data_IF_613567034709
#
_entry.id   IF_613567034709
#
_cell.length_a   1.000
_cell.length_b   1.000
_cell.length_c   1.000
_cell.angle_alpha   90.00
_cell.angle_beta   90.00
_cell.angle_gamma   90.00
#
_symmetry.space_group_name_H-M   'P 1'
#
loop_
_entity.id
_entity.type
_entity.pdbx_description
1 polymer ?
#
# COMPACT_ATOMS: atom_id res chain seq x y z
N UNK A 1 -30.58 5.34 -4.78
CA UNK A 1 -29.90 6.15 -4.08
C UNK A 1 -28.77 5.95 -3.55
N UNK A 2 -28.22 4.58 -3.33
CA UNK A 2 -27.02 4.08 -3.26
C UNK A 2 -26.01 4.12 -4.11
N UNK A 3 -26.03 3.82 -5.17
CA UNK A 3 -25.01 3.91 -6.45
C UNK A 3 -24.86 5.28 -6.36
N UNK A 4 -25.52 6.22 -6.27
CA UNK A 4 -25.24 8.05 -6.38
C UNK A 4 -24.41 8.15 -5.24
N UNK A 5 -24.18 7.50 -4.13
CA UNK A 5 -23.54 7.46 -2.79
C UNK A 5 -22.29 7.10 -3.54
N UNK A 6 -22.10 6.29 -3.48
CA UNK A 6 -20.60 5.17 -3.68
C UNK A 6 -20.11 6.00 -4.85
N UNK A 7 -20.55 6.43 -6.08
CA UNK A 7 -19.94 7.18 -6.92
C UNK A 7 -19.46 8.49 -6.57
N UNK A 8 -20.01 9.46 -5.52
CA UNK A 8 -19.11 10.32 -5.04
C UNK A 8 -18.20 10.21 -3.54
N UNK A 9 -18.18 8.94 -3.26
CA UNK A 9 -16.96 8.68 -2.90
C UNK A 9 -15.80 9.08 -3.21
N UNK A 10 -14.83 9.00 -2.55
CA UNK A 10 -13.64 9.16 -2.63
C UNK A 10 -12.57 7.92 -3.27
N UNK A 11 -13.14 6.97 -3.06
CA UNK A 11 -12.88 5.54 -3.67
C UNK A 11 -13.36 5.39 -4.98
N UNK A 12 -14.58 6.23 -5.55
CA UNK A 12 -14.88 6.24 -7.11
C UNK A 12 -14.03 6.72 -7.60
N UNK A 13 -13.82 8.03 -6.91
CA UNK A 13 -13.69 9.20 -7.62
C UNK A 13 -11.84 8.72 -7.94
N UNK A 14 -10.66 8.28 -7.32
CA UNK A 14 -9.68 8.20 -7.31
C UNK A 14 -8.65 6.82 -7.36
N UNK A 15 -9.66 5.86 -7.04
CA UNK A 15 -9.43 4.35 -6.80
C UNK A 15 -9.93 3.50 -7.45
N UNK A 16 -11.00 3.79 -8.30
CA UNK A 16 -11.65 2.82 -9.34
C UNK A 16 -11.44 2.63 -10.49
N UNK A 17 -10.95 1.76 -11.30
CA UNK A 17 -9.81 1.89 -12.09
C UNK A 17 -10.85 0.31 -13.54
N UNK A 18 -10.46 0.65 -14.86
CA UNK A 18 -10.39 -0.76 -15.74
C UNK A 18 -9.40 -1.23 -15.83
N UNK A 19 -9.20 -2.53 -15.84
CA UNK A 19 -7.95 -2.98 -15.79
C UNK A 19 -6.90 -2.86 -16.51
N UNK A 20 -6.71 -2.40 -17.43
CA UNK A 20 -5.53 -1.78 -18.78
C UNK A 20 -5.50 -0.42 -18.01
N UNK A 21 -6.61 0.70 -17.66
CA UNK A 21 -6.24 1.80 -17.01
C UNK A 21 -5.28 1.62 -15.92
N UNK A 22 -5.63 0.73 -15.06
CA UNK A 22 -4.63 0.28 -13.39
C UNK A 22 -3.13 0.05 -13.64
N UNK A 23 -3.22 -1.23 -14.95
CA UNK A 23 -1.57 -1.44 -15.56
C UNK A 23 -0.72 -0.57 -16.26
N UNK A 24 -1.46 0.44 -17.05
CA UNK A 24 -1.39 1.50 -17.75
C UNK A 24 -0.70 3.09 -16.67
N UNK A 25 -1.18 2.54 -15.36
CA UNK A 25 -1.09 3.91 -14.44
C UNK A 25 0.50 3.14 -13.58
N UNK A 26 0.20 1.80 -13.29
CA UNK A 26 1.74 1.05 -12.68
C UNK A 26 2.60 1.58 -13.11
N UNK A 27 2.56 0.97 -14.54
CA UNK A 27 4.10 1.11 -15.44
C UNK A 27 4.06 2.89 -15.84
N UNK A 28 2.95 3.49 -15.71
CA UNK A 28 3.39 5.05 -15.73
C UNK A 28 4.26 5.47 -14.64
N UNK A 29 4.07 5.16 -13.35
CA UNK A 29 4.30 5.45 -12.01
C UNK A 29 5.98 4.90 -11.74
N UNK A 30 6.30 3.59 -12.40
CA UNK A 30 7.52 3.20 -12.62
C UNK A 30 8.09 3.72 -13.59
N UNK A 31 7.84 4.39 -15.00
CA UNK A 31 8.75 4.67 -16.00
C UNK A 31 8.97 6.24 -15.30
N UNK A 32 8.02 7.22 -14.28
CA UNK A 32 8.32 8.36 -13.62
C UNK A 32 9.62 8.45 -12.92
N UNK A 33 9.22 7.60 -12.17
CA UNK A 33 10.29 7.36 -10.92
C UNK A 33 11.69 6.58 -11.35
N UNK A 34 11.86 5.99 -12.57
CA UNK A 34 12.93 5.45 -13.70
C UNK A 34 13.82 6.27 -13.84
N UNK A 35 13.04 7.70 -13.99
CA UNK A 35 13.12 8.29 -15.19
C UNK A 35 14.24 9.14 -14.23
N UNK A 36 13.47 9.77 -13.30
CA UNK A 36 14.06 10.23 -12.14
C UNK A 36 15.39 9.79 -11.43
N UNK A 37 15.30 9.04 -11.16
CA UNK A 37 16.29 8.01 -10.58
C UNK A 37 17.90 8.02 -11.29
N UNK A 38 17.53 7.83 -12.74
CA UNK A 38 18.35 7.73 -14.03
C UNK A 38 19.12 9.32 -14.00
N UNK A 39 18.40 10.04 -13.52
CA UNK A 39 19.23 11.83 -13.93
C UNK A 39 19.90 12.00 -12.75
N UNK A 40 19.72 11.22 -11.29
CA UNK A 40 20.38 11.06 -10.26
C UNK A 40 21.40 9.92 -10.98
N UNK A 41 21.52 9.23 -11.00
CA UNK A 41 22.87 8.59 -11.47
C UNK A 41 23.38 9.11 -12.21
N UNK A 42 23.14 9.63 -13.49
CA UNK A 42 23.67 10.07 -14.72
C UNK A 42 24.65 9.04 -14.99
N UNK A 43 25.82 9.14 -15.39
CA UNK A 43 26.65 7.92 -15.79
C UNK A 43 26.63 6.91 -14.71
N UNK A 44 26.20 6.85 -13.49
CA UNK A 44 26.47 5.47 -12.75
C UNK A 44 25.16 4.73 -13.06
N UNK A 45 24.22 4.96 -13.81
CA UNK A 45 23.33 4.64 -13.95
C UNK A 45 23.27 3.26 -14.98
N UNK A 46 22.53 1.82 -14.01
CA UNK A 46 22.97 0.45 -14.80
C UNK A 46 21.51 0.28 -15.30
N UNK A 47 21.15 0.17 -16.42
CA UNK A 47 19.54 0.23 -17.11
C UNK A 47 19.28 -1.39 -16.37
N UNK A 48 20.21 -2.17 -16.39
CA UNK A 48 19.72 -3.75 -15.99
C UNK A 48 18.80 -3.97 -14.90
N UNK A 49 19.74 -3.35 -13.38
CA UNK A 49 19.46 -3.08 -12.10
C UNK A 49 17.88 -2.10 -11.88
N UNK A 50 17.64 -1.72 -13.14
CA UNK A 50 16.06 -0.84 -12.77
C UNK A 50 14.89 -1.85 -12.93
N UNK A 51 13.97 -1.42 -12.07
CA UNK A 51 12.84 -2.77 -12.34
C UNK A 51 12.01 -2.40 -12.91
N UNK A 52 11.18 -3.73 -13.40
CA UNK A 52 10.58 -3.63 -14.22
C UNK A 52 8.91 -3.34 -13.43
N UNK A 53 7.77 -2.99 -13.84
CA UNK A 53 6.75 -2.84 -13.26
C UNK A 53 5.97 -4.15 -12.47
N UNK A 54 6.03 -5.25 -13.14
CA UNK A 54 6.22 -6.83 -12.38
C UNK A 54 6.75 -6.71 -11.48
N UNK A 55 7.96 -6.13 -11.25
CA UNK A 55 9.36 -6.75 -10.21
C UNK A 55 9.11 -5.73 -9.10
N UNK A 56 8.39 -4.63 -9.20
CA UNK A 56 7.80 -3.51 -8.14
C UNK A 56 6.45 -4.15 -7.72
N UNK A 57 5.43 -4.85 -8.30
CA UNK A 57 4.36 -5.15 -8.25
C UNK A 57 4.56 -6.63 -6.93
N UNK A 58 5.70 -7.38 -7.45
CA UNK A 58 6.27 -8.46 -6.82
C UNK A 58 6.72 -7.81 -5.42
N UNK A 59 7.35 -6.98 -5.22
CA UNK A 59 7.95 -6.61 -4.17
C UNK A 59 6.63 -5.56 -3.01
N UNK A 60 6.18 -5.01 -3.40
CA UNK A 60 4.29 -4.57 -2.73
C UNK A 60 4.07 -5.65 -2.74
N UNK A 61 3.83 -6.62 -3.62
CA UNK A 61 2.95 -7.54 -2.23
C UNK A 61 3.30 -8.43 -1.81
N UNK A 62 4.62 -8.62 -1.73
CA UNK A 62 5.70 -9.33 -0.58
C UNK A 62 5.78 -8.50 0.96
N UNK A 63 5.82 -7.29 0.64
CA UNK A 63 5.13 -6.48 1.44
C UNK A 63 4.12 -6.25 1.81
N UNK A 64 2.96 -6.79 1.12
CA UNK A 64 1.58 -6.95 1.81
C UNK A 64 1.35 -7.95 2.28
N UNK A 65 1.95 -9.23 2.55
CA UNK A 65 2.13 -10.06 3.47
C UNK A 65 2.50 -10.22 4.54
N UNK A 66 3.67 -9.29 4.74
CA UNK A 66 4.36 -8.64 5.82
C UNK A 66 3.71 -7.83 6.45
N UNK A 67 2.59 -7.07 5.75
CA UNK A 67 1.96 -6.10 6.88
C UNK A 67 0.80 -6.72 7.28
N UNK A 68 -0.08 -7.59 6.61
CA UNK A 68 -0.77 -8.73 7.50
C UNK A 68 -0.72 -9.56 8.56
N UNK A 69 0.85 -9.96 8.36
CA UNK A 69 1.10 -10.56 9.77
C UNK A 69 1.17 -9.62 11.02
N UNK A 70 1.81 -8.95 10.46
CA UNK A 70 2.62 -7.37 11.71
C UNK A 70 0.64 -7.32 11.99
N UNK A 71 -0.25 -6.74 11.00
CA UNK A 71 -1.36 -6.72 11.40
C UNK A 71 -2.34 -8.07 12.63
N UNK A 72 -2.03 -9.00 12.67
CA UNK A 72 -1.72 -10.15 13.04
C UNK A 72 -1.15 -10.17 14.57
N UNK A 73 -0.16 -9.68 14.76
CA UNK A 73 0.82 -9.34 15.51
C UNK A 73 0.07 -8.29 16.83
N UNK A 74 -0.19 -7.20 16.17
CA UNK A 74 -1.32 -6.28 16.92
C UNK A 74 -2.68 -6.44 17.10
N UNK A 75 -2.84 -7.99 17.23
CA UNK A 75 -4.33 -8.31 17.44
C UNK A 75 -5.63 -7.36 16.34
N UNK A 76 -5.23 -6.51 15.21
CA UNK A 76 -5.96 -5.45 14.47
C UNK A 76 -7.43 -6.25 14.04
N UNK A 77 -8.48 -5.20 14.65
CA UNK A 77 -9.82 -5.89 14.01
C UNK A 77 -10.07 -5.69 12.48
N UNK A 78 -10.99 -6.52 11.80
CA UNK A 78 -10.67 -6.47 10.29
C UNK A 78 -10.77 -5.29 9.50
N UNK A 79 -11.44 -3.96 9.84
CA UNK A 79 -11.44 -2.90 9.51
C UNK A 79 -9.82 -2.39 9.42
N UNK A 80 -9.27 -2.44 10.55
CA UNK A 80 -7.81 -2.01 10.62
C UNK A 80 -7.17 -2.44 9.38
N UNK A 81 -7.05 -3.77 9.65
CA UNK A 81 -6.72 -4.72 8.70
C UNK A 81 -6.56 -4.66 6.95
N UNK A 82 -8.08 -4.48 6.95
CA UNK A 82 -8.09 -3.84 5.19
C UNK A 82 -7.68 -2.73 4.88
N UNK A 83 -8.11 -1.82 5.92
CA UNK A 83 -7.27 0.15 5.35
C UNK A 83 -6.08 -0.24 5.30
N UNK A 84 -5.41 -0.82 6.50
CA UNK A 84 -3.71 -0.74 6.08
C UNK A 84 -3.50 -1.56 4.50
N UNK A 85 -4.27 -2.77 4.44
CA UNK A 85 -3.80 -3.37 3.14
C UNK A 85 -4.00 -2.48 1.92
N UNK A 86 -5.43 -1.96 2.29
CA UNK A 86 -5.81 -1.07 0.97
C UNK A 86 -4.87 0.30 0.90
N UNK A 87 -4.43 0.90 2.02
CA UNK A 87 -3.32 2.33 2.02
C UNK A 87 -2.01 1.66 1.43
N UNK A 88 -1.34 0.88 1.82
CA UNK A 88 -0.35 0.15 1.24
C UNK A 88 -0.41 -0.08 -0.46
N UNK A 89 -1.70 -0.41 -0.55
CA UNK A 89 -1.94 -0.96 -2.57
C UNK A 89 -2.11 0.42 -2.83
N UNK A 90 -2.96 1.36 -2.48
CA UNK A 90 -2.95 2.99 -2.95
C UNK A 90 -1.91 3.82 -3.15
N UNK A 91 -1.45 3.48 -2.05
CA UNK A 91 -0.16 4.27 -2.20
C UNK A 91 0.96 3.68 -3.21
N UNK A 92 1.21 2.30 -3.84
CA UNK A 92 2.08 2.05 -4.72
C UNK A 92 1.68 1.98 -5.96
N UNK A 93 0.26 2.66 -6.33
CA UNK A 93 0.11 3.11 -7.49
C UNK A 93 0.59 4.82 -7.94
N UNK A 94 1.07 5.42 -6.89
CA UNK A 94 1.44 7.13 -7.37
C UNK A 94 2.76 6.94 -6.90
N UNK A 95 3.58 6.09 -6.02
CA UNK A 95 4.99 6.47 -5.73
C UNK A 95 5.35 4.45 -6.08
N UNK A 96 7.17 4.87 -6.40
CA UNK A 96 7.75 3.70 -7.01
C UNK A 96 8.54 2.82 -5.44
N UNK A 97 8.42 1.94 -5.32
CA UNK A 97 9.51 1.28 -4.28
C UNK A 97 11.25 1.77 -4.82
N UNK A 98 11.32 2.18 -6.15
CA UNK A 98 12.56 2.93 -6.27
C UNK A 98 12.65 4.41 -5.38
N UNK A 99 11.78 5.37 -5.43
CA UNK A 99 11.84 6.23 -4.52
C UNK A 99 12.18 6.09 -3.30
N UNK A 100 10.93 5.00 -2.22
CA UNK A 100 10.40 4.82 -1.39
C UNK A 100 10.26 3.44 -0.97
N UNK A 101 11.14 3.02 0.27
CA UNK A 101 10.92 1.29 -0.33
C UNK A 101 10.04 0.95 1.00
N UNK A 102 8.93 -0.14 0.80
CA UNK A 102 7.95 -0.34 1.00
C UNK A 102 7.93 -0.60 2.68
N UNK A 103 9.01 -1.37 3.14
CA UNK A 103 9.55 -2.09 4.64
C UNK A 103 9.46 -0.65 5.34
N UNK A 104 10.10 0.51 5.14
CA UNK A 104 9.78 1.84 5.88
C UNK A 104 8.54 2.42 6.10
N UNK A 105 7.54 1.84 5.42
CA UNK A 105 5.89 2.49 5.42
C UNK A 105 5.15 1.49 6.17
N UNK A 106 5.82 0.36 6.40
CA UNK A 106 4.72 -0.42 7.44
C UNK A 106 3.95 -0.15 8.37
N UNK A 107 4.74 0.45 9.60
CA UNK A 107 4.46 0.32 10.81
C UNK A 107 3.88 1.94 10.39
N UNK A 108 4.31 2.73 9.46
CA UNK A 108 3.14 4.61 9.75
C UNK A 108 2.07 4.04 8.89
N UNK A 109 2.21 3.30 8.10
CA UNK A 109 0.44 3.37 7.44
C UNK A 109 -0.34 1.94 8.09
N UNK A 110 0.12 1.65 8.96
CA UNK A 110 -0.49 0.71 10.06
C UNK A 110 -1.31 1.52 11.30
N UNK A 111 -0.13 2.42 11.62
CA UNK A 111 -0.26 3.28 12.48
C UNK A 111 -1.65 4.38 11.88
N UNK A 112 -1.57 4.95 10.46
CA UNK A 112 -2.55 5.50 10.10
C UNK A 112 -4.19 4.74 9.68
N UNK A 113 -3.95 3.66 9.94
CA UNK A 113 -5.13 2.94 9.33
C UNK A 113 -5.77 2.41 10.77
N UNK A 114 -5.18 3.04 12.00
CA UNK A 114 -5.69 2.76 13.36
C UNK A 114 -6.05 3.72 13.21
N UNK A 115 -5.71 4.98 13.02
CA UNK A 115 -6.16 6.43 13.23
C UNK A 115 -7.59 6.80 12.47
N UNK A 116 -7.69 6.09 11.13
CA UNK A 116 -8.61 6.23 11.21
C UNK A 116 -9.73 5.09 10.54
N UNK A 117 -9.74 4.48 11.48
CA UNK A 117 -10.55 3.32 11.45
C UNK A 117 -11.24 3.19 13.43
N UNK A 118 -10.35 3.28 14.19
CA UNK A 118 -10.61 3.03 15.97
C UNK A 118 -10.28 4.64 16.00
N UNK A 119 -9.83 5.82 15.59
CA UNK A 119 -9.34 6.63 16.27
C UNK A 119 -8.40 6.85 17.20
N UNK A 120 -7.87 7.48 18.22
CA UNK A 120 -6.91 7.85 18.81
C UNK A 120 -6.09 6.40 19.37
N UNK A 121 -4.89 6.33 18.90
CA UNK A 121 -4.20 5.43 19.55
C UNK A 121 -2.67 6.14 20.58
N UNK A 122 -2.20 5.40 21.66
CA UNK A 122 -1.51 5.89 21.76
C UNK A 122 0.12 5.25 21.36
N UNK A 123 0.25 6.40 21.25
CA UNK A 123 1.89 6.17 20.09
C UNK A 123 3.03 5.00 21.25
N UNK A 124 2.84 5.65 22.51
CA UNK A 124 3.78 4.77 23.13
C UNK A 124 3.54 3.01 23.00
N UNK A 125 2.17 2.52 23.39
CA UNK A 125 2.04 1.30 22.49
C UNK A 125 2.29 1.37 21.63
N UNK A 126 2.01 1.48 20.52
CA UNK A 126 2.19 1.31 19.12
C UNK A 126 3.76 0.81 18.96
N UNK A 127 4.54 1.59 19.41
CA UNK A 127 6.14 1.45 19.64
C UNK A 127 6.46 0.16 20.41
N UNK A 128 5.81 0.19 21.65
CA UNK A 128 6.22 -1.02 22.56
C UNK A 128 5.66 -2.41 21.40
N UNK A 129 4.77 -1.83 21.09
CA UNK A 129 4.19 -3.65 20.23
C UNK A 129 5.02 -4.24 18.74
N UNK A 130 5.42 -2.75 18.55
CA UNK A 130 6.13 -2.75 17.34
C UNK A 130 7.78 -3.65 17.87
N UNK A 131 8.04 -3.48 18.64
CA UNK A 131 9.40 -3.59 19.23
C UNK A 131 9.46 -5.04 19.93
N UNK A 132 8.63 -5.62 20.15
CA UNK A 132 8.12 -7.67 20.04
C UNK A 132 8.33 -8.31 19.11
N UNK A 133 8.22 -7.65 17.85
CA UNK A 133 9.01 -8.23 16.36
C UNK A 133 10.35 -7.85 16.19
N UNK A 134 10.71 -6.89 16.98
CA UNK A 134 12.30 -6.48 16.73
C UNK A 134 12.21 -5.60 15.21
N UNK A 135 11.16 -4.53 15.40
CA UNK A 135 10.63 -3.08 15.04
C UNK A 135 10.99 -2.03 15.64
N UNK A 136 11.86 -1.69 15.67
CA UNK A 136 12.29 -0.54 16.75
C UNK A 136 12.44 0.61 15.45
N UNK A 137 10.85 1.74 16.02
CA UNK A 137 10.87 2.87 15.78
C UNK A 137 11.36 3.52 16.95
N UNK A 138 11.42 4.95 16.31
CA UNK A 138 11.08 6.46 17.11
C UNK A 138 9.73 6.81 16.88
N UNK A 139 9.26 8.03 17.61
CA UNK A 139 8.18 8.34 17.40
C UNK A 139 8.16 9.60 16.25
N UNK A 140 9.45 10.30 15.91
CA UNK A 140 10.06 10.93 15.05
C UNK A 140 9.68 10.30 13.32
N UNK A 141 10.35 9.27 13.44
CA UNK A 141 10.33 8.02 12.02
C UNK A 141 8.99 7.50 12.02
N UNK A 142 7.97 7.11 12.81
CA UNK A 142 6.68 6.74 13.23
C UNK A 142 5.94 8.10 12.06
N UNK A 143 6.17 9.25 12.89
CA UNK A 143 4.94 10.02 12.17
C UNK A 143 5.63 10.92 11.36
N UNK A 144 7.04 10.55 10.54
CA UNK A 144 7.46 11.77 9.62
C UNK A 144 7.21 11.92 8.35
N UNK A 145 6.32 10.32 7.93
CA UNK A 145 6.25 10.41 6.50
C UNK A 145 4.61 10.18 6.57
N UNK A 146 3.58 10.66 7.91
CA UNK A 146 2.54 10.39 7.54
C UNK A 146 1.99 11.14 6.98
N UNK A 147 2.49 12.68 6.43
CA UNK A 147 1.64 13.58 5.37
C UNK A 147 2.02 12.99 4.22
N UNK A 148 3.21 12.82 4.19
CA UNK A 148 3.58 12.26 2.58
C UNK A 148 2.75 10.68 2.53
N UNK A 149 2.47 10.07 3.10
CA UNK A 149 1.44 9.12 3.16
C UNK A 149 -0.25 9.57 2.91
N UNK A 150 -0.45 10.54 3.71
CA UNK A 150 -1.86 11.19 2.87
C UNK A 150 -1.85 12.01 2.04
N UNK A 151 -1.15 12.99 1.74
CA UNK A 151 -0.79 13.39 0.07
C UNK A 151 -0.82 12.54 -1.10
N UNK A 152 -0.12 11.15 -0.62
CA UNK A 152 -0.57 10.39 -1.83
C UNK A 152 -1.47 9.42 -1.41
N UNK A 153 -2.37 9.43 -0.67
CA UNK A 153 -3.89 9.21 -0.42
C UNK A 153 -4.87 9.61 -1.00
N UNK A 154 -4.52 10.89 -1.55
CA UNK A 154 -4.70 12.03 -2.03
C UNK A 154 -6.20 12.89 -0.58
N UNK A 155 -5.62 12.39 0.40
CA UNK A 155 -6.78 12.50 1.64
C UNK A 155 -7.85 11.82 1.91
N UNK A 156 -7.87 10.52 1.05
CA UNK A 156 -8.72 9.65 0.77
C UNK A 156 -8.65 8.48 1.84
N UNK A 157 -8.66 8.76 3.53
CA UNK A 157 -8.81 8.05 4.12
C UNK A 157 -9.77 6.71 4.63
N UNK A 158 -11.29 7.38 3.77
CA UNK A 158 -12.26 6.30 4.33
C UNK A 158 -12.20 4.99 2.96
N UNK A 159 -12.64 3.85 4.05
CA UNK A 159 -11.93 2.76 3.10
C UNK A 159 -13.55 2.15 3.00
N UNK A 160 -14.51 1.79 2.12
CA UNK A 160 -15.17 1.08 2.04
C UNK A 160 -15.20 -0.71 2.23
N UNK A 161 -15.30 -1.09 3.00
CA UNK A 161 -14.75 -2.42 3.14
C UNK A 161 -16.36 -3.60 2.37
N UNK A 162 -16.08 -4.20 1.87
CA UNK A 162 -17.06 -5.29 1.27
C UNK A 162 -17.30 -6.10 2.65
N UNK A 163 -16.94 -7.13 3.42
CA UNK A 163 -16.68 -7.97 4.17
C UNK A 163 -18.18 -7.54 4.95
N UNK A 164 -18.37 -5.69 5.40
CA UNK A 164 -19.41 -5.47 5.92
C UNK A 164 -20.81 -5.79 5.53
N UNK A 165 -21.19 -5.69 4.05
CA UNK A 165 -22.06 -6.16 3.16
C UNK A 165 -22.58 -7.56 3.55
N UNK A 166 -21.41 -8.76 4.04
CA UNK A 166 -21.78 -10.04 3.94
C UNK A 166 -22.74 -10.14 5.52
N UNK A 167 -22.51 -9.23 6.60
CA UNK A 167 -23.48 -8.74 7.48
C UNK A 167 -25.09 -8.47 6.99
N UNK A 168 -25.30 -7.69 6.20
CA UNK A 168 -26.12 -7.12 5.96
C UNK A 168 -27.22 -8.41 5.13
N UNK A 169 -26.53 -9.26 4.08
CA UNK A 169 -27.08 -10.11 3.03
C UNK A 169 -27.46 -10.79 4.09
N UNK A 170 -26.36 -11.48 5.02
CA UNK A 170 -26.82 -12.17 6.03
C UNK A 170 -28.12 -11.92 7.39
N UNK A 171 -28.28 -11.06 7.82
CA UNK A 171 -29.56 -10.55 8.63
C UNK A 171 -30.74 -10.89 7.51
N UNK A 172 -30.64 -10.27 5.98
CA UNK A 172 -32.05 -10.52 5.41
C UNK A 172 -32.43 -11.96 5.21
N UNK A 173 -31.01 -13.02 4.49
CA UNK A 173 -31.53 -14.18 4.17
C UNK A 173 -32.22 -14.54 5.69
N UNK A 174 -31.75 -14.14 6.47
CA UNK A 174 -32.59 -15.13 7.84
C UNK A 174 -33.69 -14.49 7.85
N UNK A 175 -34.12 -13.50 8.20
CA UNK A 175 -35.28 -12.89 8.06
C UNK A 175 -36.23 -13.08 7.36
N UNK A 176 -36.02 -13.94 6.19
CA UNK A 176 -37.26 -14.67 5.06
C UNK A 176 -37.05 -16.06 5.52
N UNK A 177 -36.03 -16.23 5.90
CA UNK A 177 -36.44 -17.79 6.53
C UNK A 177 -36.67 -19.25 5.38
N UNK A 178 -36.25 -18.24 3.98
CA UNK A 178 -36.32 -19.52 2.69
C UNK A 178 -35.34 -20.83 2.78
N UNK A 179 -34.04 -20.54 3.64
CA UNK A 179 -33.22 -21.23 3.58
C UNK A 179 -32.87 -21.43 4.58
N UNK A 180 -32.15 -22.79 5.07
CA UNK A 180 -31.51 -23.41 6.33
C UNK A 180 -31.15 -22.43 7.26
N UNK A 181 -30.53 -22.14 8.68
CA UNK A 181 -30.19 -20.72 9.06
C UNK A 181 -28.64 -20.87 9.43
N UNK A 182 -28.01 -22.65 9.51
CA UNK A 182 -26.84 -23.09 9.26
C UNK A 182 -26.23 -23.24 8.38
N UNK A 183 -26.81 -23.28 7.16
CA UNK A 183 -26.08 -22.69 5.71
C UNK A 183 -25.86 -21.83 5.40
N UNK A 184 -26.78 -20.56 5.80
CA UNK A 184 -26.87 -19.14 5.43
C UNK A 184 -25.88 -18.81 6.35
N UNK A 185 -25.41 -19.05 7.83
CA UNK A 185 -24.55 -18.61 8.92
C UNK A 185 -23.31 -19.28 8.45
N UNK A 186 -23.13 -20.58 8.21
CA UNK A 186 -21.97 -21.25 7.44
C UNK A 186 -21.65 -20.46 6.56
N UNK A 187 -22.11 -20.33 5.62
CA UNK A 187 -22.01 -19.61 3.89
C UNK A 187 -21.38 -18.26 4.12
N UNK A 188 -21.90 -17.84 5.05
CA UNK A 188 -21.75 -15.96 5.17
C UNK A 188 -20.37 -16.11 5.65
N UNK A 189 -20.26 -16.72 6.95
CA UNK A 189 -18.69 -16.71 8.13
C UNK A 189 -17.55 -17.29 6.76
N UNK A 190 -18.07 -17.96 6.11
CA UNK A 190 -16.87 -18.73 5.10
C UNK A 190 -16.33 -17.06 3.81
N UNK A 191 -17.05 -16.48 3.78
CA UNK A 191 -17.15 -15.83 2.49
C UNK A 191 -16.88 -14.45 3.14
N UNK A 192 -17.32 -14.12 4.61
CA UNK A 192 -16.58 -12.89 5.51
C UNK A 192 -14.90 -13.06 5.65
N UNK A 193 -14.29 -14.47 5.68
CA UNK A 193 -13.10 -15.06 5.88
C UNK A 193 -12.33 -14.91 4.97
N UNK A 194 -12.97 -14.78 3.60
CA UNK A 194 -12.55 -15.05 2.33
C UNK A 194 -12.20 -13.96 1.90
N UNK A 195 -12.98 -12.79 2.31
CA UNK A 195 -12.93 -11.73 1.85
C UNK A 195 -11.63 -10.32 2.93
N UNK A 196 -11.76 -11.00 4.08
CA UNK A 196 -10.79 -10.45 5.03
C UNK A 196 -9.12 -10.73 5.22
N UNK A 197 -9.17 -12.22 4.46
CA UNK A 197 -8.36 -13.12 4.10
C UNK A 197 -7.61 -12.49 2.46
N UNK A 198 -7.88 -13.86 1.72
CA UNK A 198 -7.73 -13.89 0.15
C UNK A 198 -7.74 -12.64 -0.29
N UNK A 199 -9.09 -12.10 -0.64
CA UNK A 199 -9.24 -11.08 -0.82
C UNK A 199 -8.49 -9.72 -0.98
N UNK A 200 -8.09 -9.54 0.23
CA UNK A 200 -7.44 -8.24 0.39
C UNK A 200 -5.94 -8.05 -0.23
N UNK A 201 -5.19 -9.68 -1.08
CA UNK A 201 -4.08 -9.32 -1.52
C UNK A 201 -4.49 -9.40 -3.40
N UNK A 202 -5.31 -8.80 -3.53
CA UNK A 202 -6.17 -8.90 -4.95
C UNK A 202 -6.27 -7.60 -5.54
N UNK A 203 -6.73 -7.47 -6.62
CA UNK A 203 -6.85 -5.69 -7.24
C UNK A 203 -8.17 -5.65 -6.98
N UNK A 204 -9.32 -6.49 -6.37
CA UNK A 204 -11.14 -6.44 -6.19
C UNK A 204 -11.20 -4.93 -5.86
N UNK A 205 -10.62 -4.29 -5.23
CA UNK A 205 -10.65 -2.63 -4.72
C UNK A 205 -11.01 -1.93 -5.52
N UNK A 206 -10.13 -2.16 -6.17
CA UNK A 206 -9.59 -0.99 -7.88
C UNK A 206 -10.47 -1.76 -8.64
N UNK A 207 -11.17 -2.77 -8.62
CA UNK A 207 -11.63 -3.19 -10.19
C UNK A 207 -13.04 -3.21 -9.87
N UNK A 208 -13.90 -3.16 -8.57
CA UNK A 208 -15.08 -3.81 -8.20
C UNK A 208 -15.42 -2.64 -7.04
N UNK A 209 -16.91 -2.09 -7.55
CA UNK A 209 -17.76 -1.71 -6.02
C UNK A 209 -18.20 -2.61 -4.72
N UNK A 210 -17.99 -2.15 -3.99
CA UNK A 210 -17.90 -3.55 -2.07
C UNK A 210 -19.39 -4.10 -2.23
N UNK A 211 -20.40 -3.42 -3.12
CA UNK A 211 -21.41 -4.51 -3.09
C UNK A 211 -21.23 -6.01 -4.17
N UNK A 212 -20.60 -5.44 -5.46
CA UNK A 212 -19.98 -6.29 -6.33
C UNK A 212 -19.06 -7.46 -5.60
N UNK A 213 -18.40 -7.19 -4.49
CA UNK A 213 -17.08 -7.98 -4.02
C UNK A 213 -17.84 -8.36 -3.05
N UNK A 214 -18.54 -8.21 -2.27
CA UNK A 214 -19.48 -8.91 -1.20
C UNK A 214 -20.34 -9.78 -1.50
N UNK A 215 -21.09 -9.93 -3.14
CA UNK A 215 -21.71 -10.80 -3.97
C UNK A 215 -20.65 -11.84 -4.41
N UNK A 216 -19.38 -11.21 -4.86
CA UNK A 216 -18.32 -12.23 -5.40
C UNK A 216 -18.23 -13.28 -4.33
N UNK A 217 -17.68 -12.63 -3.25
CA UNK A 217 -17.30 -13.49 -1.94
C UNK A 217 -18.43 -14.67 -1.78
N UNK A 218 -19.75 -14.19 -1.63
CA UNK A 218 -20.90 -15.38 -1.39
C UNK A 218 -20.84 -15.88 -2.68
N UNK A 219 -20.75 -15.80 -3.92
CA UNK A 219 -20.69 -16.51 -4.79
C UNK A 219 -19.91 -17.70 -4.77
N UNK A 220 -18.27 -16.91 -4.53
CA UNK A 220 -17.38 -17.80 -4.18
C UNK A 220 -17.42 -19.24 -3.09
N UNK A 221 -18.67 -18.59 -2.57
CA UNK A 221 -18.84 -20.14 -1.27
C UNK A 221 -20.17 -20.65 -1.46
N UNK A 222 -21.33 -20.24 -2.18
CA UNK A 222 -22.36 -20.86 -2.25
C UNK A 222 -22.93 -20.21 -3.64
N UNK A 223 -22.62 -20.29 -4.53
CA UNK A 223 -22.99 -19.68 -5.84
C UNK A 223 -24.56 -19.89 -6.26
N UNK A 224 -25.39 -20.77 -5.63
CA UNK A 224 -26.92 -21.18 -5.72
C UNK A 224 -27.46 -20.40 -4.60
N UNK A 225 -26.68 -20.11 -3.38
CA UNK A 225 -27.40 -18.35 -2.40
C UNK A 225 -27.46 -17.27 -2.89
N UNK A 226 -26.43 -17.02 -3.67
CA UNK A 226 -26.13 -15.71 -4.18
C UNK A 226 -26.59 -15.49 -5.35
N UNK A 227 -26.80 -16.19 -6.42
CA UNK A 227 -27.82 -15.95 -7.40
C UNK A 227 -29.38 -16.21 -7.11
N UNK A 228 -29.95 -17.26 -6.30
CA UNK A 228 -31.23 -17.03 -5.86
C UNK A 228 -31.22 -15.59 -5.10
N UNK A 229 -30.48 -15.40 -4.33
CA UNK A 229 -30.70 -13.63 -3.70
C UNK A 229 -30.52 -12.69 -4.74
N UNK A 230 -29.66 -12.57 -5.05
CA UNK A 230 -29.39 -11.50 -6.61
C UNK A 230 -30.81 -11.45 -7.62
N UNK A 231 -31.47 -12.74 -8.04
CA UNK A 231 -33.08 -12.90 -8.66
C UNK A 231 -33.82 -12.30 -7.78
N UNK A 232 -33.99 -12.69 -6.34
CA UNK A 232 -34.88 -12.17 -5.90
C UNK A 232 -35.25 -10.65 -5.30
N UNK A 233 -33.75 -9.76 -5.46
CA UNK A 233 -33.63 -8.37 -5.32
C UNK A 233 -34.35 -7.59 -6.65
N UNK A 234 -34.14 -8.29 -7.75
CA UNK A 234 -34.49 -7.60 -8.96
C UNK A 234 -35.62 -7.54 -9.40
N UNK A 235 -36.59 -6.33 -9.95
CA UNK A 235 -37.83 -6.65 -10.14
C UNK A 235 -37.72 -7.01 -11.75
N UNK A 236 -39.23 -7.44 -11.99
CA UNK A 236 -40.01 -8.01 -12.75
C UNK A 236 -39.52 -7.08 -14.23
N UNK A 237 -38.63 -7.90 -15.57
CA UNK A 237 -38.23 -6.57 -16.15
C UNK A 237 -37.03 -6.51 -16.77
N UNK A 238 -36.43 -6.59 -15.43
CA UNK A 238 -34.66 -6.29 -16.08
C UNK A 238 -33.60 -7.41 -15.54
N UNK A 239 -34.20 -8.67 -16.37
CA UNK A 239 -33.41 -9.46 -16.44
C UNK A 239 -32.24 -9.48 -17.38
N UNK A 240 -31.86 -8.81 -17.89
CA UNK A 240 -30.57 -7.97 -18.45
C UNK A 240 -29.70 -7.32 -17.87
N UNK A 241 -30.00 -6.80 -16.77
CA UNK A 241 -29.06 -5.87 -15.58
C UNK A 241 -28.89 -6.82 -14.72
N UNK A 242 -29.61 -8.02 -14.21
CA UNK A 242 -29.15 -9.12 -13.21
C UNK A 242 -28.20 -9.60 -14.11
N UNK A 243 -28.36 -10.56 -15.49
CA UNK A 243 -27.41 -11.17 -16.41
C UNK A 243 -26.52 -10.41 -16.23
N UNK A 244 -26.37 -9.17 -16.70
CA UNK A 244 -24.75 -8.40 -16.33
C UNK A 244 -24.04 -8.35 -15.20
N UNK A 245 -24.88 -8.28 -14.13
CA UNK A 245 -24.47 -8.26 -12.51
C UNK A 245 -23.69 -9.69 -12.29
N UNK A 246 -24.35 -10.58 -12.43
CA UNK A 246 -24.09 -12.10 -12.43
C UNK A 246 -23.28 -12.21 -13.49
N UNK A 247 -23.01 -11.69 -14.32
CA UNK A 247 -21.80 -11.97 -15.14
C UNK A 247 -20.08 -11.04 -14.50
N UNK A 248 -20.55 -9.99 -14.13
CA UNK A 248 -19.60 -9.27 -13.10
C UNK A 248 -19.35 -10.13 -11.71
N UNK A 249 -19.79 -10.29 -11.25
CA UNK A 249 -20.16 -11.31 -9.90
C UNK A 249 -19.30 -12.62 -9.75
N UNK A 250 -19.10 -13.52 -10.94
CA UNK A 250 -18.72 -14.65 -11.26
C UNK A 250 -17.33 -14.10 -12.05
N UNK A 251 -17.19 -13.16 -12.36
CA UNK A 251 -16.02 -12.87 -12.86
C UNK A 251 -14.97 -12.42 -11.59
N UNK A 252 -15.83 -11.66 -11.27
CA UNK A 252 -14.77 -11.19 -10.21
C UNK A 252 -14.30 -12.12 -8.36
N UNK A 253 -15.20 -13.19 -8.45
CA UNK A 253 -15.14 -14.42 -7.50
C UNK A 253 -13.89 -15.19 -8.63
N UNK A 254 -14.48 -15.29 -9.83
CA UNK A 254 -13.56 -16.47 -10.61
C UNK A 254 -12.04 -16.14 -10.40
N UNK A 255 -12.18 -14.86 -11.26
CA UNK A 255 -10.68 -13.68 -11.66
C UNK A 255 -9.76 -13.73 -10.11
N UNK A 256 -10.30 -13.41 -9.43
CA UNK A 256 -9.61 -12.23 -8.00
C UNK A 256 -9.98 -13.77 -6.80
N UNK A 257 -10.99 -14.17 -6.20
CA UNK A 257 -11.44 -15.14 -5.29
C UNK A 257 -11.21 -16.22 -5.01
N UNK A 258 -10.86 -17.25 -6.30
CA UNK A 258 -11.10 -18.43 -6.75
C UNK A 258 -10.11 -18.89 -7.40
N UNK A 259 -9.56 -17.71 -8.24
CA UNK A 259 -8.43 -17.92 -9.58
C UNK A 259 -7.04 -19.15 -9.26
N UNK A 260 -7.07 -19.79 -9.35
CA UNK A 260 -5.39 -21.11 -9.14
C UNK A 260 -4.46 -20.89 -10.03
N UNK A 261 -3.20 -20.76 -9.74
CA UNK A 261 -2.02 -20.59 -10.53
C UNK A 261 -1.86 -21.59 -11.66
N UNK A 262 -2.73 -21.97 -12.13
CA UNK A 262 -3.10 -23.02 -13.64
C UNK A 262 -3.44 -21.88 -14.51
N UNK A 263 -4.35 -21.11 -14.02
CA UNK A 263 -5.51 -20.14 -14.81
C UNK A 263 -4.49 -19.24 -14.87
N UNK A 264 -4.34 -19.21 -16.64
CA UNK A 264 -3.65 -17.76 -17.47
C UNK A 264 -4.16 -16.03 -16.62
N UNK A 265 -3.12 -15.54 -16.12
CA UNK A 265 -3.39 -14.16 -16.27
C UNK A 265 -3.92 -13.45 -17.11
N UNK A 266 -5.26 -13.09 -17.24
CA UNK A 266 -6.18 -12.62 -18.10
C UNK A 266 -5.62 -11.18 -18.12
N UNK A 267 -5.29 -11.04 -17.36
CA UNK A 267 -4.77 -9.04 -17.22
C UNK A 267 -3.43 -8.52 -17.32
N UNK A 268 -2.23 -8.73 -18.08
CA UNK A 268 -1.00 -8.48 -17.52
C UNK A 268 -0.82 -7.05 -16.65
N UNK A 269 -0.17 -7.51 -15.82
CA UNK A 269 0.12 -6.27 -14.79
C UNK A 269 -0.71 -5.72 -13.50
N UNK A 270 -1.43 -6.82 -13.41
CA UNK A 270 -2.76 -6.82 -12.42
C UNK A 270 -2.36 -7.49 -11.36
N UNK A 271 -2.61 -7.12 -10.09
CA UNK A 271 -2.25 -8.54 -9.05
C UNK A 271 -3.87 -9.15 -9.42
N UNK A 272 -3.81 -10.22 -10.38
CA UNK A 272 -4.75 -10.59 -10.29
C UNK A 272 -4.40 -11.95 -9.38
N UNK A 273 -3.12 -11.92 -8.81
CA UNK A 273 -2.55 -13.04 -7.46
C UNK A 273 -1.05 -12.80 -7.20
N UNK A 274 -0.47 -13.00 -6.57
CA UNK A 274 0.75 -13.41 -6.09
C UNK A 274 0.51 -15.24 -5.84
N UNK A 275 1.69 -16.13 -6.39
CA UNK A 275 1.53 -17.11 -6.51
C UNK A 275 1.09 -18.44 -5.49
N UNK A 276 0.63 -19.59 -5.77
CA UNK A 276 0.57 -20.61 -5.44
C UNK A 276 -0.45 -20.81 -4.22
N UNK A 277 -1.17 -22.00 -4.62
CA UNK A 277 -2.15 -23.11 -3.76
C UNK A 277 -3.40 -22.87 -3.29
N UNK A 278 -3.93 -21.70 -4.01
CA UNK A 278 -5.42 -21.67 -3.67
C UNK A 278 -6.00 -21.36 -1.92
N UNK A 279 -6.85 -20.93 -1.83
CA UNK A 279 -6.93 -19.83 -0.02
C UNK A 279 -6.86 -21.08 0.78
N UNK A 280 -5.81 -20.95 1.70
CA UNK A 280 -5.71 -21.48 2.69
C UNK A 280 -5.08 -20.23 3.64
N UNK A 281 -5.33 -18.83 4.11
CA UNK A 281 -6.14 -19.00 5.68
C UNK A 281 -4.51 -19.54 6.22
N UNK A 282 -3.25 -19.27 6.03
CA UNK A 282 -2.00 -19.04 7.00
C UNK A 282 -1.10 -17.85 6.33
N UNK A 283 -0.36 -17.51 7.01
CA UNK A 283 0.28 -16.08 6.90
C UNK A 283 1.64 -16.58 6.36
N UNK A 284 1.58 -17.69 5.94
CA UNK A 284 3.13 -18.49 4.92
C UNK A 284 2.57 -17.63 3.15
N UNK A 285 4.19 -16.76 3.95
CA UNK A 285 4.76 -15.99 2.61
C UNK A 285 5.27 -17.03 1.26
N UNK A 286 4.40 -17.07 0.35
CA UNK A 286 5.19 -17.97 -1.03
C UNK A 286 6.64 -18.23 -0.89
N UNK A 287 7.21 -19.36 -0.99
CA UNK A 287 8.73 -19.15 -1.42
C UNK A 287 9.44 -18.63 -1.95
N UNK A 288 8.77 -18.72 -3.10
CA UNK A 288 9.24 -17.94 -4.61
C UNK A 288 9.18 -16.84 -4.17
N UNK A 289 7.62 -16.03 -4.28
CA UNK A 289 7.97 -14.61 -3.70
C UNK A 289 8.86 -13.88 -3.00
N UNK A 290 9.35 -14.51 -2.14
CA UNK A 290 10.07 -14.43 -0.96
C UNK A 290 11.79 -14.25 -1.46
N UNK A 291 12.18 -15.46 -2.86
CA UNK A 291 12.90 -15.40 -3.02
C UNK A 291 13.17 -14.45 -4.14
N UNK A 292 12.19 -13.66 -4.76
CA UNK A 292 12.25 -13.13 -5.59
C UNK A 292 11.92 -11.43 -5.26
N UNK A 293 11.92 -11.37 -4.20
CA UNK A 293 11.32 -10.10 -3.32
C UNK A 293 13.24 -10.06 -2.56
N UNK A 294 13.52 -10.77 -2.03
CA UNK A 294 15.23 -10.76 -1.75
C UNK A 294 16.22 -10.24 -3.32
N UNK A 295 15.64 -10.94 -4.21
CA UNK A 295 16.18 -10.54 -5.61
C UNK A 295 16.52 -9.77 -6.05
N UNK A 296 14.94 -8.64 -5.85
CA UNK A 296 14.77 -7.13 -5.98
C UNK A 296 15.13 -6.23 -5.22
N UNK A 297 15.32 -6.52 -3.73
CA UNK A 297 16.22 -5.91 -2.58
C UNK A 297 17.13 -5.71 -3.14
N UNK A 298 17.96 -6.83 -3.60
CA UNK A 298 19.47 -6.47 -3.78
C UNK A 298 19.54 -5.95 -4.97
N UNK A 299 18.73 -5.72 -6.13
CA UNK A 299 19.11 -4.49 -7.47
C UNK A 299 19.05 -3.30 -6.66
N UNK A 300 17.62 -3.01 -5.93
CA UNK A 300 17.09 -1.35 -5.12
C UNK A 300 18.59 -0.92 -3.91
N UNK A 301 19.06 -2.20 -3.77
CA UNK A 301 20.30 -1.78 -2.51
C UNK A 301 21.47 -1.26 -3.88
N UNK A 302 21.60 -2.03 -4.43
CA UNK A 302 23.08 -2.08 -5.33
C UNK A 302 22.44 -0.42 -6.34
N UNK A 303 21.44 -0.11 -6.75
CA UNK A 303 20.97 1.35 -7.21
C UNK A 303 21.39 2.52 -6.30
N UNK A 304 20.53 2.15 -4.95
CA UNK A 304 21.25 3.21 -3.58
C UNK A 304 22.35 3.36 -3.50
N UNK A 305 23.90 2.50 -3.49
CA UNK A 305 25.10 2.48 -3.12
C UNK A 305 25.72 3.63 -3.62
N UNK A 306 25.54 4.10 -5.25
CA UNK A 306 25.54 4.99 -5.31
C UNK A 306 24.95 6.57 -4.82
N UNK A 307 23.77 6.20 -5.06
CA UNK A 307 23.79 8.20 -3.83
C UNK A 307 23.99 7.94 -2.47
N UNK A 308 24.03 7.34 -1.64
CA UNK A 308 25.29 7.20 -0.56
C UNK A 308 26.49 7.44 -0.68
N UNK A 309 26.96 7.07 -1.40
CA UNK A 309 28.73 7.60 -1.50
C UNK A 309 28.31 9.02 -1.67
N UNK A 310 27.63 9.20 -2.45
CA UNK A 310 27.27 10.91 -2.44
C UNK A 310 27.06 11.61 -1.61
N UNK A 311 26.15 11.15 -1.16
CA UNK A 311 25.68 12.04 0.01
C UNK A 311 26.44 12.10 1.37
N UNK A 312 27.84 11.34 1.26
CA UNK A 312 28.40 10.86 2.90
C UNK A 312 29.41 12.15 2.09
N UNK A 313 30.09 12.14 0.76
CA UNK A 313 30.98 12.48 0.01
C UNK A 313 30.39 14.44 0.66
N UNK A 314 29.35 14.33 0.02
CA UNK A 314 28.88 16.04 0.31
C UNK A 314 28.71 16.14 2.02
N UNK A 315 28.60 15.37 2.56
CA UNK A 315 28.65 15.53 4.24
C UNK A 315 29.93 15.85 4.72
N UNK A 316 30.76 15.01 3.74
CA UNK A 316 32.25 15.35 4.51
C UNK A 316 32.89 16.47 4.16
N UNK A 317 32.26 16.86 2.70
CA UNK A 317 32.80 18.26 2.23
C UNK A 317 32.32 19.80 3.29
N UNK A 318 31.48 19.24 3.34
CA UNK A 318 30.30 20.40 4.19
C UNK A 318 31.22 20.40 5.46
N UNK A 319 31.46 19.51 6.25
CA UNK A 319 32.17 19.39 7.61
C UNK A 319 33.71 20.18 7.66
N UNK A 320 34.25 19.33 6.35
CA UNK A 320 35.57 20.15 6.04
C UNK A 320 35.28 21.74 5.96
N UNK A 321 34.43 22.37 5.08
CA UNK A 321 34.53 23.61 5.02
C UNK A 321 34.09 24.40 6.34
N UNK A 322 33.05 23.93 7.11
CA UNK A 322 33.05 24.53 8.19
C UNK A 322 34.40 24.57 9.25
N UNK A 323 34.59 23.52 9.02
CA UNK A 323 36.47 23.92 9.91
C UNK A 323 36.88 24.46 9.22
N UNK A 324 37.46 24.94 8.13
CA UNK A 324 38.00 25.76 7.78
C UNK A 324 37.89 27.04 7.99
N UNK A 325 35.93 27.52 8.23
CA UNK A 325 35.81 28.85 8.74
C UNK A 325 36.12 29.03 9.67
N UNK A 326 36.09 28.17 10.70
CA UNK A 326 36.72 27.91 12.04
C UNK A 326 37.64 28.61 12.10
N UNK A 327 38.34 28.29 11.57
CA UNK A 327 40.23 27.99 11.59
C UNK A 327 40.35 30.09 10.98
N UNK A 328 39.59 29.97 10.24
CA UNK A 328 39.91 31.45 9.36
C UNK A 328 39.80 32.30 10.41
N UNK A 329 38.37 32.26 11.15
CA UNK A 329 37.77 33.18 12.00
C UNK A 329 39.05 33.01 13.25
N UNK A 330 39.20 32.07 13.53
CA UNK A 330 40.35 32.21 14.94
C UNK A 330 41.47 32.89 14.82
N UNK A 331 42.17 32.48 13.29
CA UNK A 331 43.15 33.45 12.79
C UNK A 331 43.17 35.01 12.93
N UNK A 332 41.82 35.04 12.42
CA UNK A 332 41.73 36.33 12.30
C UNK A 332 41.44 37.38 13.78
N UNK A 333 40.69 36.33 14.64
CA UNK A 333 40.52 36.92 15.86
C UNK A 333 42.45 36.77 16.57
N UNK A 334 42.74 36.26 15.95
CA UNK A 334 44.50 36.39 16.76
C UNK A 334 45.07 37.29 16.01
N UNK A 335 44.84 37.77 15.21
CA UNK A 335 45.35 39.29 14.50
C UNK A 335 45.20 40.25 14.61
N UNK A 336 43.82 40.49 15.22
CA UNK A 336 43.32 41.32 15.97
C UNK A 336 43.74 41.28 17.23
N UNK A 337 44.08 40.38 18.05
CA UNK A 337 44.53 40.05 19.25
C UNK A 337 45.98 40.70 19.12
N UNK A 338 46.54 40.42 18.33
CA UNK A 338 48.23 40.87 18.15
C UNK A 338 48.17 42.11 17.55
N UNK A 339 47.22 43.05 17.06
CA UNK A 339 46.75 44.39 16.67
C UNK A 339 47.01 45.39 18.30
N UNK A 340 47.63 44.78 19.26
CA UNK A 340 47.56 45.62 20.43
C UNK A 340 48.52 46.90 20.64
N UNK A 341 48.95 47.24 19.81
CA UNK A 341 49.39 48.60 19.60
C UNK A 341 49.96 49.41 18.15
N UNK A 342 48.16 50.19 18.44
CA UNK A 342 47.72 51.12 17.34
C UNK A 342 48.79 51.85 17.31
N UNK A 343 49.44 52.24 15.95
CA UNK A 343 50.40 53.63 15.89
C UNK A 343 50.55 53.49 14.59
N UNK A 344 49.86 54.66 13.97
CA UNK A 344 49.94 54.49 12.08
C UNK A 344 49.49 56.07 11.69
N UNK A 345 49.60 56.77 12.33
CA UNK A 345 49.43 58.68 11.66
C UNK A 345 47.90 58.57 10.93
N UNK A 346 47.57 59.14 11.52
CA UNK A 346 46.67 61.07 10.78
C UNK A 346 47.91 61.67 10.09
N UNK A 347 47.99 61.83 9.27
CA UNK A 347 48.64 63.04 8.10
C UNK A 347 47.81 63.18 7.28
N UNK A 348 46.97 64.93 7.42
CA UNK A 348 45.42 64.97 7.08
C UNK A 348 46.98 65.74 5.54
N UNK A 349 46.89 65.06 4.34
CA UNK A 349 47.26 65.65 2.84
C UNK A 349 46.33 67.20 2.57
N UNK A 350 47.07 68.28 2.51
CA UNK A 350 46.99 69.65 2.09
C UNK A 350 46.37 68.98 0.74
#
# INVERSE_FOLDING_TARGET
MEDVIYRQSTQYRFFTFTPSSLSSLRAATNAHAAQQLLLELGSSASPELMLTPIEELKLVTYYLTTLFALCDHFKTGSAVKATAMTFLSRLYLRISPLQIHPKTLLLPILFLAFKSETGIQSTTWFIKTAAEVNLITTKEELLAPEINIAMNLRWSFQVLHPYRGIEGVKAELLVRGELPKERVERSCAKARSLLTGGGLFTDCYFLYTPGQITMAGLWAVDAEMCEGYLRSKMPAGEEKVLEKLLRVVRECAQWHLLAKTEDGNNYPGLLLRLPQNGVFMDAEVPAELKKEAVRIDRKLQLLRKPLNGKVKHQATDAAEEERRAKKRKLEQDKMDLDDVFGGGSIIPKK
#
